data_IF_504528010641
#
_entry.id   IF_504528010641
#
_cell.length_a   1.000
_cell.length_b   1.000
_cell.length_c   1.000
_cell.angle_alpha   90.00
_cell.angle_beta   90.00
_cell.angle_gamma   90.00
#
_symmetry.space_group_name_H-M   'P 1'
#
loop_
_entity.id
_entity.type
_entity.pdbx_description
1 polymer ?
#
# COMPACT_ATOMS: atom_id res chain seq x y z
N UNK A 1 -25.89 -3.23 4.08
CA UNK A 1 -26.35 -4.40 4.54
C UNK A 1 -26.07 -4.23 5.90
N UNK A 2 -27.48 -4.84 6.35
CA UNK A 2 -28.04 -4.15 7.92
C UNK A 2 -27.46 -5.97 9.01
N UNK A 3 -26.88 -5.42 9.67
CA UNK A 3 -25.99 -6.39 10.49
C UNK A 3 -27.11 -7.22 11.69
N UNK A 4 -28.06 -7.62 11.14
CA UNK A 4 -29.15 -8.07 12.20
C UNK A 4 -29.32 -9.65 11.56
N UNK A 5 -28.41 -9.92 11.30
CA UNK A 5 -28.56 -11.59 11.08
C UNK A 5 -26.91 -12.06 11.34
N UNK A 6 -26.87 -12.48 13.02
CA UNK A 6 -25.46 -12.77 13.38
C UNK A 6 -25.72 -14.72 13.30
N UNK A 7 -25.20 -15.20 11.68
CA UNK A 7 -24.77 -16.40 11.86
C UNK A 7 -23.40 -16.10 11.90
N UNK A 8 -23.23 -17.37 12.85
CA UNK A 8 -21.59 -17.01 13.14
C UNK A 8 -21.02 -17.54 11.98
N UNK A 9 -20.15 -16.54 11.73
CA UNK A 9 -19.26 -16.53 10.17
C UNK A 9 -18.22 -17.54 10.72
N UNK A 10 -18.00 -18.78 10.59
CA UNK A 10 -16.68 -19.72 11.01
C UNK A 10 -15.69 -19.44 9.71
N UNK A 11 -14.89 -19.20 9.93
CA UNK A 11 -13.57 -19.08 9.39
C UNK A 11 -12.53 -20.13 9.51
N UNK A 12 -12.39 -20.76 8.50
CA UNK A 12 -11.36 -22.07 8.58
C UNK A 12 -10.18 -21.90 8.67
N UNK A 13 -9.48 -22.58 9.66
CA UNK A 13 -8.11 -22.56 10.53
C UNK A 13 -7.06 -22.19 9.29
N UNK A 14 -7.06 -22.76 8.67
CA UNK A 14 -5.84 -23.48 7.86
C UNK A 14 -6.16 -22.46 6.49
N UNK A 15 -6.88 -21.62 6.12
CA UNK A 15 -7.07 -21.00 4.55
C UNK A 15 -6.65 -19.05 5.16
N UNK A 16 -6.04 -18.62 4.14
CA UNK A 16 -6.14 -17.14 3.56
C UNK A 16 -7.53 -16.51 3.79
N UNK A 17 -7.64 -15.62 4.60
CA UNK A 17 -8.97 -14.70 4.76
C UNK A 17 -8.79 -13.09 3.75
N UNK A 18 -9.75 -13.17 3.17
CA UNK A 18 -9.80 -12.13 2.83
C UNK A 18 -10.77 -10.89 3.51
N UNK A 19 -11.08 -10.22 4.70
CA UNK A 19 -11.96 -9.66 5.15
C UNK A 19 -12.34 -8.08 4.81
N UNK A 20 -13.41 -7.68 4.52
CA UNK A 20 -13.29 -6.13 3.71
C UNK A 20 -14.86 -5.76 4.88
N UNK A 21 -14.39 -4.44 5.34
CA UNK A 21 -15.27 -3.86 5.90
C UNK A 21 -15.81 -2.63 5.49
N UNK A 22 -17.41 -2.97 5.17
CA UNK A 22 -18.04 -1.87 4.11
C UNK A 22 -18.53 -0.20 5.33
N UNK A 23 -17.37 0.13 5.12
CA UNK A 23 -17.75 1.99 5.59
C UNK A 23 -18.77 2.50 5.61
N UNK A 24 -18.90 2.66 4.43
CA UNK A 24 -20.18 3.71 3.97
C UNK A 24 -20.51 3.48 2.64
N UNK A 25 -21.31 3.87 2.11
CA UNK A 25 -22.42 3.97 0.47
C UNK A 25 -23.02 5.46 0.83
N UNK A 26 -22.26 5.72 -0.85
CA UNK A 26 -22.23 7.34 -0.67
C UNK A 26 -22.53 7.66 -2.47
N UNK A 27 -23.39 8.57 -2.64
CA UNK A 27 -23.16 9.00 -4.00
C UNK A 27 -22.44 10.38 -4.01
N UNK A 28 -21.60 10.32 -4.89
CA UNK A 28 -20.84 11.28 -5.48
C UNK A 28 -21.95 12.31 -6.18
N UNK A 29 -21.73 13.29 -5.10
CA UNK A 29 -22.51 14.87 -5.23
C UNK A 29 -21.57 15.83 -4.45
N UNK A 30 -21.43 17.04 -4.64
CA UNK A 30 -20.57 18.14 -3.91
C UNK A 30 -20.75 18.15 -2.78
N UNK A 31 -22.36 18.08 -2.04
CA UNK A 31 -22.66 17.93 -0.72
C UNK A 31 -22.11 17.16 0.11
N UNK A 32 -22.02 15.81 -0.48
CA UNK A 32 -21.62 14.62 0.56
C UNK A 32 -20.03 14.58 0.24
N UNK A 33 -18.96 15.74 0.22
CA UNK A 33 -17.85 15.78 -0.03
C UNK A 33 -17.38 15.17 1.52
N UNK A 34 -18.10 16.49 2.60
CA UNK A 34 -17.47 15.98 3.92
C UNK A 34 -17.69 14.68 4.07
N UNK A 35 -19.06 14.28 4.29
CA UNK A 35 -19.22 12.53 4.68
C UNK A 35 -17.75 11.67 3.53
N UNK A 36 -17.55 11.56 2.55
CA UNK A 36 -16.68 11.05 1.68
C UNK A 36 -15.62 11.18 2.96
N UNK A 37 -15.08 12.43 2.88
CA UNK A 37 -13.84 12.75 4.08
C UNK A 37 -14.19 11.91 5.46
N UNK A 38 -15.11 12.08 6.11
CA UNK A 38 -15.08 11.54 7.43
C UNK A 38 -15.50 9.58 7.11
N UNK A 39 -15.89 9.08 5.93
CA UNK A 39 -15.91 7.84 5.60
C UNK A 39 -14.27 7.29 5.37
N UNK A 40 -13.69 7.78 4.50
CA UNK A 40 -12.21 7.84 4.22
C UNK A 40 -11.52 7.53 5.05
N UNK A 41 -11.91 8.97 6.26
CA UNK A 41 -10.36 8.66 7.60
C UNK A 41 -11.05 7.25 8.75
N UNK A 42 -12.21 6.76 8.21
CA UNK A 42 -12.14 5.75 9.44
C UNK A 42 -12.05 4.92 8.65
N UNK A 43 -12.16 4.62 7.24
CA UNK A 43 -11.41 3.38 7.14
C UNK A 43 -10.11 3.22 6.87
N UNK A 44 -9.30 4.27 6.34
CA UNK A 44 -7.98 4.36 6.94
C UNK A 44 -7.55 3.66 8.03
N UNK A 45 -7.90 4.13 9.07
CA UNK A 45 -8.21 4.17 10.53
C UNK A 45 -8.29 2.75 11.17
N UNK A 46 -9.59 1.72 10.36
CA UNK A 46 -9.85 0.68 10.97
C UNK A 46 -8.76 -0.23 10.18
N UNK A 47 -8.01 0.31 8.97
CA UNK A 47 -7.84 -1.03 8.49
C UNK A 47 -5.86 -0.14 8.41
N UNK A 48 -5.82 0.43 9.09
CA UNK A 48 -3.88 0.41 9.04
C UNK A 48 -3.52 1.56 8.19
N UNK A 49 -4.00 2.20 7.33
CA UNK A 49 -3.62 3.05 5.88
C UNK A 49 -4.03 2.68 4.73
N UNK A 50 -5.41 1.65 5.23
CA UNK A 50 -5.91 0.93 3.23
C UNK A 50 -6.83 1.73 3.04
N UNK A 51 -7.43 1.76 1.72
CA UNK A 51 -9.02 2.28 1.86
C UNK A 51 -9.20 1.39 0.22
N UNK A 52 -10.36 0.95 0.36
CA UNK A 52 -10.57 0.06 -0.99
C UNK A 52 -11.57 0.87 -1.46
N UNK A 53 -11.81 1.43 -2.42
CA UNK A 53 -13.44 1.91 -2.82
C UNK A 53 -13.94 1.17 -4.46
N UNK A 54 -15.03 1.14 -4.23
CA UNK A 54 -15.87 0.28 -5.48
C UNK A 54 -17.07 1.21 -5.66
N UNK A 55 -16.68 1.61 -7.52
CA UNK A 55 -18.13 2.28 -7.30
C UNK A 55 -19.18 0.80 -7.98
N UNK A 56 -20.67 1.00 -7.34
CA UNK A 56 -21.83 0.12 -7.83
C UNK A 56 -22.17 0.96 -8.94
N UNK A 57 -22.07 0.40 -9.83
CA UNK A 57 -22.81 0.81 -11.32
C UNK A 57 -24.41 0.84 -11.57
N UNK A 58 -24.73 1.39 -10.12
CA UNK A 58 -26.42 1.58 -10.36
C UNK A 58 -26.76 2.74 -11.16
N UNK A 59 -26.97 3.11 -12.78
CA UNK A 59 -27.25 3.83 -13.67
C UNK A 59 -26.44 5.60 -13.89
N UNK A 60 -25.34 5.08 -14.03
CA UNK A 60 -24.84 6.47 -15.02
C UNK A 60 -26.01 6.78 -15.68
N UNK A 61 -26.77 7.66 -15.69
CA UNK A 61 -27.77 8.33 -16.28
C UNK A 61 -27.15 9.27 -17.14
N UNK A 62 -26.39 9.74 -16.68
CA UNK A 62 -25.20 11.23 -17.25
C UNK A 62 -24.28 10.48 -17.97
N UNK A 63 -24.58 10.37 -19.50
CA UNK A 63 -23.98 10.00 -20.40
C UNK A 63 -22.46 11.20 -20.23
N UNK A 64 -21.31 10.39 -20.06
CA UNK A 64 -19.86 10.89 -20.24
C UNK A 64 -18.95 10.17 -19.70
N UNK A 65 -19.10 9.58 -18.89
CA UNK A 65 -17.85 8.77 -18.11
C UNK A 65 -18.32 7.36 -18.62
N UNK A 66 -17.56 6.66 -19.17
CA UNK A 66 -17.29 5.54 -19.79
C UNK A 66 -17.60 4.45 -18.54
N UNK A 67 -18.57 3.95 -18.78
CA UNK A 67 -18.65 2.72 -17.66
C UNK A 67 -17.89 1.60 -17.89
N UNK A 68 -16.55 1.74 -18.32
CA UNK A 68 -15.53 0.40 -19.07
C UNK A 68 -14.92 -0.15 -17.77
N UNK A 69 -14.43 0.73 -16.76
CA UNK A 69 -13.73 0.32 -15.35
C UNK A 69 -14.52 0.57 -14.16
N UNK A 70 -15.36 -0.16 -13.80
CA UNK A 70 -15.82 0.17 -12.62
C UNK A 70 -14.87 -1.00 -11.44
N UNK A 71 -13.87 -0.92 -11.57
CA UNK A 71 -12.61 -1.72 -11.35
C UNK A 71 -12.30 -0.92 -9.53
N UNK A 72 -11.94 -1.95 -9.00
CA UNK A 72 -12.08 -1.99 -7.04
C UNK A 72 -10.67 -1.03 -7.32
N UNK A 73 -10.86 0.16 -6.63
CA UNK A 73 -9.57 1.05 -6.52
C UNK A 73 -9.41 0.82 -4.88
N UNK A 74 -7.92 0.26 -4.53
CA UNK A 74 -7.33 0.73 -3.48
C UNK A 74 -6.43 1.90 -3.30
N UNK A 75 -6.05 2.28 -2.08
CA UNK A 75 -5.41 3.35 -1.69
C UNK A 75 -4.37 3.24 -0.63
N UNK A 76 -3.43 3.49 -0.52
CA UNK A 76 -2.69 3.66 0.84
C UNK A 76 -2.14 5.01 1.04
N UNK A 77 -2.11 5.01 2.36
CA UNK A 77 -1.84 6.43 3.03
C UNK A 77 0.14 6.40 3.43
N UNK A 78 -0.02 4.90 3.58
CA UNK A 78 1.88 4.64 3.84
C UNK A 78 2.19 4.42 2.41
N UNK A 79 3.80 4.57 1.94
CA UNK A 79 4.55 4.48 0.86
C UNK A 79 4.46 2.87 0.51
N UNK A 80 4.15 2.37 0.36
CA UNK A 80 3.80 1.00 0.00
C UNK A 80 3.75 0.64 -1.67
N UNK A 81 4.46 -0.34 -2.16
CA UNK A 81 4.24 -1.13 -3.54
C UNK A 81 2.91 -1.68 -3.41
N UNK A 82 1.91 -1.08 -4.50
CA UNK A 82 0.97 -1.86 -4.70
C UNK A 82 1.13 -3.48 -4.98
N UNK A 83 2.14 -3.70 -5.69
CA UNK A 83 2.55 -5.15 -6.88
C UNK A 83 3.44 -6.26 -5.72
N UNK A 84 4.15 -5.60 -4.83
CA UNK A 84 4.81 -5.96 -3.92
C UNK A 84 4.60 -5.89 -2.64
N UNK A 85 4.46 -6.78 -1.92
CA UNK A 85 3.83 -6.06 -0.11
C UNK A 85 5.34 -5.91 0.33
N UNK A 86 5.44 -4.59 0.03
CA UNK A 86 7.12 -4.07 0.65
C UNK A 86 6.23 -2.65 1.08
N UNK A 87 6.38 -1.83 2.09
CA UNK A 87 6.84 -0.67 2.64
C UNK A 87 7.81 0.07 2.65
N UNK A 88 8.36 1.40 2.34
CA UNK A 88 9.03 2.21 2.11
C UNK A 88 9.23 3.03 3.64
N UNK A 89 10.24 3.05 3.95
CA UNK A 89 10.22 4.63 5.23
C UNK A 89 9.82 5.49 4.46
N UNK A 90 9.76 6.47 5.72
CA UNK A 90 9.31 8.18 5.15
C UNK A 90 10.35 8.67 5.02
N UNK A 91 10.27 9.18 3.69
CA UNK A 91 11.28 9.66 3.07
C UNK A 91 12.41 11.09 3.53
N UNK A 92 13.15 10.57 3.70
CA UNK A 92 14.19 11.84 4.51
C UNK A 92 15.40 11.47 3.89
N UNK A 93 15.85 12.80 3.68
CA UNK A 93 17.15 13.63 3.57
C UNK A 93 18.27 12.64 3.70
N UNK A 94 18.45 12.08 4.96
CA UNK A 94 19.11 10.93 5.57
C UNK A 94 19.08 9.70 4.96
N UNK A 95 18.27 8.94 4.38
CA UNK A 95 18.06 8.06 3.70
C UNK A 95 19.22 7.96 2.21
N UNK A 96 19.55 9.03 2.01
CA UNK A 96 20.03 9.25 0.44
C UNK A 96 21.60 9.83 0.55
N UNK A 97 21.61 9.69 2.31
CA UNK A 97 23.74 9.81 2.76
C UNK A 97 24.12 8.61 2.76
N UNK A 98 24.81 8.29 2.17
CA UNK A 98 25.72 7.38 2.49
C UNK A 98 27.32 7.68 3.68
N UNK A 99 27.08 8.60 4.13
CA UNK A 99 27.84 9.45 5.34
C UNK A 99 26.72 8.57 6.50
N UNK A 100 25.57 8.55 6.37
CA UNK A 100 24.84 8.50 7.07
C UNK A 100 24.21 6.69 7.38
N UNK A 101 24.44 5.58 8.59
CA UNK A 101 23.76 4.65 9.03
C UNK A 101 22.51 4.16 8.49
N UNK A 102 21.75 5.16 8.21
CA UNK A 102 20.80 5.25 7.17
C UNK A 102 20.48 5.11 6.31
N UNK A 103 21.24 5.59 5.13
CA UNK A 103 21.51 5.48 3.85
C UNK A 103 22.73 4.67 3.38
N UNK A 104 23.60 4.09 4.41
CA UNK A 104 24.88 3.74 4.09
C UNK A 104 24.46 2.23 3.53
N UNK A 105 24.98 1.96 2.38
CA UNK A 105 24.87 0.12 2.40
C UNK A 105 25.72 -0.35 2.91
N UNK A 106 24.45 -1.39 3.51
CA UNK A 106 25.53 -2.54 4.78
C UNK A 106 26.93 -3.62 3.94
N UNK A 107 26.35 -3.46 2.76
CA UNK A 107 27.93 -4.45 2.75
C UNK A 107 29.18 -3.05 2.32
N UNK A 108 29.27 -2.32 2.19
CA UNK A 108 30.55 -1.36 1.76
C UNK A 108 30.58 -0.22 2.64
N UNK A 109 29.61 -0.77 3.98
CA UNK A 109 28.94 0.84 4.92
C UNK A 109 29.07 2.17 4.21
N UNK A 110 28.70 2.46 3.23
CA UNK A 110 28.88 4.02 2.32
C UNK A 110 29.86 4.09 1.73
N UNK A 111 30.87 3.59 1.49
CA UNK A 111 32.56 3.33 0.88
C UNK A 111 32.17 3.35 -0.65
N UNK A 112 31.19 2.40 -1.02
CA UNK A 112 30.83 2.03 -2.32
C UNK A 112 31.85 1.01 -2.97
N UNK A 113 32.68 0.59 -2.04
CA UNK A 113 34.27 -0.17 -2.87
C UNK A 113 34.32 -0.94 -1.40
N UNK A 114 34.77 -2.29 -1.83
CA UNK A 114 35.68 -3.29 -1.25
C UNK A 114 36.83 -4.05 -1.42
N UNK A 115 37.95 -4.04 -0.54
CA UNK A 115 39.09 -4.39 -0.31
C UNK A 115 39.23 -5.88 -0.24
N UNK A 116 39.15 -6.06 -1.79
CA UNK A 116 39.58 -7.66 -2.08
C UNK A 116 40.73 -8.31 -2.14
N UNK A 117 41.45 -9.25 -1.96
CA UNK A 117 42.89 -9.62 -2.02
C UNK A 117 42.81 -9.74 -3.79
N UNK A 118 43.67 -9.45 -4.24
CA UNK A 118 43.82 -9.47 -5.95
C UNK A 118 44.73 -10.98 -6.20
N UNK A 119 44.48 -11.73 -6.87
CA UNK A 119 45.37 -13.11 -6.63
C UNK A 119 46.44 -13.07 -8.03
N UNK A 120 46.10 -12.02 -8.46
CA UNK A 120 47.30 -11.99 -9.62
C UNK A 120 48.59 -11.25 -8.57
N UNK A 121 48.48 -10.68 -7.84
CA UNK A 121 49.47 -9.55 -6.99
C UNK A 121 49.78 -10.84 -5.77
N UNK A 122 49.43 -11.35 -5.72
CA UNK A 122 49.89 -12.85 -4.53
C UNK A 122 50.65 -13.70 -5.15
N UNK A 123 50.39 -14.44 -6.59
CA UNK A 123 51.31 -15.06 -7.05
C UNK A 123 52.31 -14.71 -8.02
N UNK A 124 54.01 -14.86 -7.98
CA UNK A 124 54.73 -14.53 -8.55
C UNK A 124 54.84 -15.09 -9.51
N UNK A 125 54.02 -14.24 -10.82
CA UNK A 125 54.42 -15.08 -12.04
C UNK A 125 56.22 -15.51 -12.44
N UNK A 126 56.61 -16.99 -12.80
CA UNK A 126 57.76 -17.18 -12.73
C UNK A 126 57.74 -17.49 -14.29
#
# INVERSE_FOLDING_TARGET
>A
MRLEDHNEIKLERYKKHSIDIIVDRVEINDENISRIFEAVEKALRLSEGLVKVRCDSIEAKNKKLKTENCTEQIYNQKLSCPIHDIEFPELEPRLFSFNSPYGACETCEGLGAKKEIDPERVTRKG
#
